data_IF_861345215297
#
_entry.id   IF_861345215297
#
_cell.length_a   1.000
_cell.length_b   1.000
_cell.length_c   1.000
_cell.angle_alpha   90.00
_cell.angle_beta   90.00
_cell.angle_gamma   90.00
#
_symmetry.space_group_name_H-M   'P 1'
#
loop_
_entity.id
_entity.type
_entity.pdbx_description
1 polymer ?
#
# COMPACT_ATOMS: atom_id res chain seq x y z
N UNK A 1 -2.17 -12.94 -4.33
CA UNK A 1 -2.46 -12.10 -2.80
C UNK A 1 -1.06 -11.24 -3.10
N UNK A 2 0.14 -11.36 -3.30
CA UNK A 2 0.99 -10.42 -3.13
C UNK A 2 0.97 -9.18 -4.17
N UNK A 3 0.56 -9.56 -5.07
CA UNK A 3 -0.43 -8.29 -6.55
C UNK A 3 -1.25 -7.41 -5.73
N UNK A 4 -2.12 -7.50 -4.88
CA UNK A 4 -3.19 -6.42 -4.09
C UNK A 4 -2.51 -6.12 -2.85
N UNK A 5 -1.17 -6.12 -2.61
CA UNK A 5 -0.67 -5.24 -1.18
C UNK A 5 -0.29 -3.84 -1.83
N UNK A 6 0.59 -4.11 -3.04
CA UNK A 6 0.91 -2.91 -3.25
C UNK A 6 -0.46 -1.75 -4.23
N UNK A 7 -1.53 -2.43 -4.54
CA UNK A 7 -2.67 -1.76 -5.34
C UNK A 7 -3.31 -1.07 -4.00
N UNK A 8 -3.17 -1.11 -2.69
CA UNK A 8 -3.54 -0.03 -2.26
C UNK A 8 -3.42 1.48 -1.85
N UNK A 9 -2.08 1.56 -3.19
CA UNK A 9 -1.83 2.58 -2.90
C UNK A 9 -1.91 2.96 -4.23
N UNK A 10 -2.53 2.49 -5.18
CA UNK A 10 -2.75 3.18 -6.44
C UNK A 10 -4.26 3.67 -6.30
N UNK A 11 -4.90 3.59 -5.32
CA UNK A 11 -6.35 4.45 -5.11
C UNK A 11 -7.20 3.74 -5.20
N UNK A 12 -8.29 4.57 -4.43
CA UNK A 12 -9.75 4.16 -3.83
C UNK A 12 -10.14 4.82 -4.28
N UNK A 13 -12.17 4.72 -3.90
CA UNK A 13 -12.90 5.67 -4.68
C UNK A 13 -13.05 6.92 -4.19
N UNK A 14 -12.83 7.30 -3.06
CA UNK A 14 -12.47 9.14 -2.54
C UNK A 14 -11.18 9.04 -2.49
N UNK A 15 -9.70 8.67 -3.01
CA UNK A 15 -8.67 9.12 -2.91
C UNK A 15 -8.14 8.38 -3.98
N UNK A 16 -7.81 9.53 -5.03
CA UNK A 16 -6.77 9.21 -6.51
C UNK A 16 -5.57 8.50 -6.02
N UNK A 17 -5.22 7.33 -7.26
CA UNK A 17 -3.93 7.09 -7.21
C UNK A 17 -2.88 8.32 -7.47
N UNK A 18 -1.80 8.30 -6.63
CA UNK A 18 -1.25 9.06 -6.60
C UNK A 18 -1.40 10.34 -5.35
N UNK A 19 -2.51 10.35 -4.97
CA UNK A 19 -3.14 11.29 -3.47
C UNK A 19 -2.82 10.39 -1.99
N UNK A 20 -2.66 9.34 -1.82
CA UNK A 20 -2.44 8.89 -0.92
C UNK A 20 -1.34 9.45 -0.04
N UNK A 21 -0.40 8.99 -0.55
CA UNK A 21 1.02 9.62 0.28
C UNK A 21 1.02 11.24 0.12
N UNK A 22 0.70 12.16 -0.25
CA UNK A 22 0.80 13.61 -0.55
C UNK A 22 0.11 13.66 0.82
N UNK A 23 -1.58 12.77 0.49
CA UNK A 23 -1.99 13.22 1.24
C UNK A 23 -1.89 12.74 3.16
N UNK A 24 -0.95 11.50 3.58
CA UNK A 24 -0.44 11.18 4.29
C UNK A 24 0.79 12.08 4.75
N UNK A 25 1.53 12.92 3.96
CA UNK A 25 2.77 14.00 3.99
C UNK A 25 2.15 14.55 4.97
N UNK A 26 0.57 15.40 4.45
CA UNK A 26 0.39 16.92 5.02
C UNK A 26 0.09 16.83 6.30
N UNK A 27 -0.27 15.48 6.82
CA UNK A 27 -0.57 15.27 8.18
C UNK A 27 0.72 14.78 9.32
N UNK A 28 2.08 14.86 8.62
CA UNK A 28 3.27 14.83 8.91
C UNK A 28 3.07 12.92 9.05
N UNK A 29 2.84 12.34 8.61
CA UNK A 29 2.63 10.54 7.97
C UNK A 29 3.95 10.59 7.09
N UNK A 30 5.26 10.02 7.40
CA UNK A 30 5.85 9.64 6.55
C UNK A 30 6.00 8.26 5.81
N UNK A 31 5.93 8.05 4.45
CA UNK A 31 5.86 6.40 4.02
C UNK A 31 6.77 5.99 4.07
N UNK A 32 7.26 4.73 4.63
CA UNK A 32 8.28 4.43 5.25
C UNK A 32 8.42 2.40 5.98
N UNK A 33 9.32 2.85 6.95
CA UNK A 33 9.37 1.48 7.82
C UNK A 33 7.89 1.60 8.70
N UNK A 34 7.45 2.77 8.44
CA UNK A 34 6.49 2.88 9.71
C UNK A 34 4.88 3.64 8.96
N UNK A 35 5.06 3.16 7.73
CA UNK A 35 3.48 3.62 7.00
C UNK A 35 3.65 1.85 5.61
N UNK A 36 3.36 1.02 5.71
CA UNK A 36 3.76 -0.12 5.05
C UNK A 36 2.57 -1.06 4.72
N UNK A 37 2.69 -1.72 3.49
CA UNK A 37 1.75 -2.89 3.28
C UNK A 37 2.70 -4.36 3.27
N UNK A 38 2.68 -5.33 3.65
CA UNK A 38 2.95 -6.65 4.21
C UNK A 38 2.04 -7.51 3.21
N UNK A 39 2.48 -8.37 2.38
CA UNK A 39 1.82 -10.16 2.06
C UNK A 39 2.61 -10.96 2.65
N UNK A 40 1.65 -11.66 3.64
CA UNK A 40 2.43 -13.46 4.03
C UNK A 40 1.73 -14.53 3.27
N UNK A 41 1.54 -15.43 3.70
CA UNK A 41 0.84 -17.08 2.96
C UNK A 41 -0.55 -16.77 3.64
N UNK A 42 -0.28 -15.92 4.73
CA UNK A 42 -2.13 -16.58 5.07
C UNK A 42 -2.89 -14.77 5.47
N UNK A 43 -1.91 -13.87 5.26
CA UNK A 43 -2.65 -12.37 5.26
C UNK A 43 -1.87 -11.40 4.08
N UNK A 44 -2.45 -9.98 4.62
CA UNK A 44 -2.23 -9.18 3.46
C UNK A 44 -2.65 -8.12 4.68
N UNK A 45 -1.28 -7.39 4.69
CA UNK A 45 -1.20 -6.47 6.18
C UNK A 45 -1.39 -5.46 5.70
N UNK A 46 -2.18 -4.00 6.21
CA UNK A 46 -1.24 -2.93 5.96
C UNK A 46 -1.67 -1.83 7.36
N UNK A 47 -0.54 -1.50 7.58
CA UNK A 47 0.00 -0.85 8.98
C UNK A 47 0.35 1.34 8.46
N UNK A 48 -0.81 1.79 9.83
CA UNK A 48 -0.36 3.19 9.57
C UNK A 48 0.08 3.32 10.75
N UNK A 49 0.85 3.88 11.17
CA UNK A 49 2.12 4.79 12.17
C UNK A 49 1.18 5.65 11.93
N UNK A 50 0.53 6.75 13.27
CA UNK A 50 0.02 8.08 13.29
C UNK A 50 1.34 8.71 14.37
N UNK A 51 1.58 9.80 13.87
CA UNK A 51 2.53 10.66 14.55
C UNK A 51 2.48 11.10 16.11
N UNK A 52 0.65 11.42 15.99
CA UNK A 52 0.01 12.30 16.98
C UNK A 52 -1.80 11.19 17.13
N UNK A 53 -2.10 11.52 18.14
CA UNK A 53 -3.45 11.45 18.49
C UNK A 53 -4.36 11.97 18.46
N UNK A 54 -4.10 13.46 17.41
CA UNK A 54 -5.05 14.55 17.42
C UNK A 54 -6.25 13.60 16.40
N UNK A 55 -7.39 14.55 16.83
CA UNK A 55 -8.65 13.76 16.02
C UNK A 55 -8.58 13.92 14.79
N UNK A 56 -8.07 15.18 14.15
CA UNK A 56 -7.97 15.09 12.87
C UNK A 56 -6.78 13.98 12.27
N UNK A 57 -5.95 13.71 12.78
CA UNK A 57 -4.99 12.73 12.05
C UNK A 57 -5.64 10.85 12.02
N UNK A 58 -6.45 10.97 13.46
CA UNK A 58 -6.67 9.53 13.72
C UNK A 58 -7.78 9.48 12.18
N UNK A 59 -8.84 10.71 12.54
CA UNK A 59 -10.09 10.56 11.59
C UNK A 59 -9.36 10.50 9.64
N UNK A 60 -8.16 11.14 9.81
CA UNK A 60 -7.56 10.50 8.61
C UNK A 60 -7.31 9.21 7.78
N UNK A 61 -6.65 8.85 9.04
CA UNK A 61 -5.73 7.51 9.08
C UNK A 61 -6.94 6.21 9.23
N UNK A 62 -8.31 6.34 9.67
CA UNK A 62 -9.20 5.62 9.36
C UNK A 62 -9.93 5.40 8.20
N UNK A 63 -10.07 6.79 7.95
CA UNK A 63 -10.42 7.14 6.60
C UNK A 63 -9.81 6.46 5.21
N UNK A 64 -8.64 6.55 5.50
CA UNK A 64 -7.61 5.94 4.59
C UNK A 64 -7.82 4.23 4.51
N UNK A 65 -7.92 3.99 5.46
CA UNK A 65 -7.83 2.11 6.06
C UNK A 65 -9.05 1.68 5.27
N UNK A 66 -10.02 2.13 5.85
CA UNK A 66 -11.50 1.91 5.19
C UNK A 66 -11.23 2.31 3.62
N UNK A 67 -10.56 3.08 2.98
CA UNK A 67 -10.68 3.22 1.66
C UNK A 67 -9.56 2.02 0.79
N UNK A 68 -8.93 1.54 1.83
CA UNK A 68 -8.09 0.46 1.60
C UNK A 68 -8.72 -1.13 1.72
N UNK A 69 -9.22 -1.04 3.12
CA UNK A 69 -10.18 -2.76 3.28
C UNK A 69 -11.33 -2.60 2.02
N UNK A 70 -12.03 -1.41 1.61
CA UNK A 70 -13.45 -1.93 0.77
C UNK A 70 -13.89 -1.07 -0.58
N UNK A 71 -12.99 0.20 -0.95
CA UNK A 71 -13.03 1.15 -1.62
C UNK A 71 -12.07 0.85 -2.99
N UNK A 72 -10.94 -0.15 -2.75
CA UNK A 72 -9.98 -0.29 -3.24
C UNK A 72 -10.21 -0.09 -5.44
N UNK A 73 -9.63 1.02 -6.41
CA UNK A 73 -10.43 0.95 -7.56
C UNK A 73 -9.08 -0.13 -8.32
N UNK A 74 -9.72 -0.46 -9.03
CA UNK A 74 -8.16 -1.59 -9.77
C UNK A 74 -8.27 -0.83 -11.53
N UNK A 75 -8.01 0.14 -11.55
CA UNK A 75 -7.51 0.44 -12.89
C UNK A 75 -6.61 -0.01 -14.13
N UNK A 76 -7.30 -0.50 -14.99
CA UNK A 76 -6.63 -1.21 -16.12
C UNK A 76 -4.69 -0.83 -16.44
N UNK A 77 -4.88 0.15 -16.42
CA UNK A 77 -3.56 1.00 -16.70
C UNK A 77 -2.86 0.84 -15.53
N UNK A 78 -3.30 0.93 -14.24
CA UNK A 78 -2.70 0.58 -13.12
C UNK A 78 -2.06 -0.36 -12.89
N UNK A 79 -3.08 -1.42 -12.94
CA UNK A 79 -2.57 -3.09 -13.16
C UNK A 79 -0.98 -2.84 -13.72
N UNK A 80 -1.92 -2.27 -15.39
CA UNK A 80 -0.12 -2.95 -16.15
C UNK A 80 1.36 -2.34 -15.72
N UNK A 81 0.96 -1.22 -15.01
CA UNK A 81 2.01 -0.47 -14.54
C UNK A 81 2.31 -1.33 -13.01
N UNK A 82 1.87 -1.69 -12.02
CA UNK A 82 2.13 -2.66 -11.00
C UNK A 82 2.94 -3.90 -11.62
N UNK A 83 2.25 -4.51 -12.45
CA UNK A 83 2.89 -5.66 -13.23
C UNK A 83 3.89 -5.95 -13.74
N UNK A 84 4.78 -4.74 -14.30
CA UNK A 84 5.91 -4.66 -14.60
C UNK A 84 7.17 -4.35 -13.19
N UNK A 85 6.49 -3.68 -12.13
CA UNK A 85 6.96 -3.82 -10.92
C UNK A 85 7.16 -5.08 -10.18
N UNK A 86 6.53 -6.04 -9.96
CA UNK A 86 6.23 -7.03 -9.65
C UNK A 86 7.08 -8.31 -10.09
N UNK A 87 7.01 -8.01 -11.68
CA UNK A 87 7.64 -8.90 -12.39
C UNK A 87 9.52 -8.46 -11.95
N UNK A 88 9.67 -7.20 -12.22
CA UNK A 88 10.88 -6.83 -11.32
C UNK A 88 11.12 -7.53 -10.07
N UNK A 89 10.36 -7.13 -9.34
CA UNK A 89 10.63 -7.50 -7.54
C UNK A 89 10.82 -9.04 -7.22
N UNK A 90 10.25 -9.77 -8.33
CA UNK A 90 10.43 -11.33 -8.23
C UNK A 90 12.07 -11.41 -8.68
N UNK A 91 12.11 -11.20 -10.20
CA UNK A 91 13.76 -10.88 -10.79
C UNK A 91 14.65 -10.92 -9.94
N UNK A 92 14.26 -9.84 -9.04
CA UNK A 92 15.58 -9.38 -7.92
C UNK A 92 15.55 -10.42 -6.73
N UNK A 93 14.64 -10.66 -6.33
CA UNK A 93 14.15 -11.83 -5.72
C UNK A 93 14.72 -12.86 -5.84
N UNK A 94 14.82 -13.28 -7.07
CA UNK A 94 15.17 -14.81 -7.21
C UNK A 94 16.75 -15.37 -7.28
N UNK A 95 17.20 -14.90 -5.81
CA UNK A 95 18.73 -15.15 -5.63
C UNK A 95 18.76 -16.96 -5.37
N UNK A 96 20.18 -17.47 -5.48
CA UNK A 96 20.31 -18.74 -5.25
C UNK A 96 19.08 -19.62 -4.15
N UNK A 97 19.53 -18.44 -2.51
CA UNK A 97 18.93 -19.25 -1.23
C UNK A 97 17.53 -19.30 -1.67
N UNK A 98 16.90 -18.39 -2.24
CA UNK A 98 15.47 -18.66 -2.44
C UNK A 98 15.26 -19.60 -3.00
N UNK A 99 16.10 -20.12 -4.24
CA UNK A 99 15.89 -20.82 -5.44
C UNK A 99 15.33 -22.56 -4.12
N UNK A 100 16.01 -22.98 -3.26
CA UNK A 100 16.52 -23.97 -2.38
C UNK A 100 15.06 -24.09 -1.47
N UNK A 101 14.53 -23.10 -1.42
CA UNK A 101 13.46 -22.98 -0.30
C UNK A 101 11.76 -22.76 -1.23
#
# INVERSE_FOLDING_TARGET
AHSIAPMAFNGTTNVPEGEMVPLLARYGLAFGPDTNAFTSREVVGYQLSLPTTEEQVVDTGLFLMRGTAAEMVFDPESLERERGIILGEERYRNTPIRRFF
#
